data_IF_040420288626
#
_entry.id   IF_040420288626
#
_cell.length_a   1.000
_cell.length_b   1.000
_cell.length_c   1.000
_cell.angle_alpha   90.00
_cell.angle_beta   90.00
_cell.angle_gamma   90.00
#
_symmetry.space_group_name_H-M   'P 1'
#
loop_
_entity.id
_entity.type
_entity.pdbx_description
1 polymer ?
#
# COMPACT_ATOMS: atom_id res chain seq x y z
N UNK A 1 -6.03 49.90 -3.37
CA UNK A 1 -5.31 48.53 -3.31
C UNK A 1 -6.14 47.78 -2.90
N UNK A 2 -5.75 46.64 -3.22
CA UNK A 2 -7.17 45.49 -2.63
C UNK A 2 -6.42 44.38 -1.79
N UNK A 3 -6.92 44.33 -0.67
CA UNK A 3 -6.91 43.43 0.40
C UNK A 3 -6.73 41.96 -0.04
N UNK A 4 -5.87 41.09 0.10
CA UNK A 4 -5.78 39.66 -0.58
C UNK A 4 -5.05 38.89 0.96
N UNK A 5 -5.23 37.65 1.04
CA UNK A 5 -5.06 36.68 1.87
C UNK A 5 -4.05 35.92 1.67
N UNK A 6 -2.77 35.76 2.08
CA UNK A 6 -1.54 35.57 2.13
C UNK A 6 -0.97 34.46 2.64
N UNK A 7 -1.59 34.47 4.15
CA UNK A 7 -0.51 33.51 5.69
C UNK A 7 -0.36 32.01 4.83
N UNK A 8 -1.88 31.76 4.68
CA UNK A 8 -2.00 29.74 3.89
C UNK A 8 -0.61 30.00 3.31
N UNK A 9 -1.08 31.03 1.84
CA UNK A 9 0.13 30.58 0.83
C UNK A 9 1.19 30.74 1.33
N UNK A 10 2.04 31.33 2.26
CA UNK A 10 2.90 31.46 2.69
C UNK A 10 3.77 30.61 3.30
N UNK A 11 2.67 30.00 3.88
CA UNK A 11 3.20 28.75 4.35
C UNK A 11 3.92 27.99 4.02
N UNK A 12 3.11 27.36 2.68
CA UNK A 12 3.13 26.33 1.47
C UNK A 12 4.43 27.18 0.77
N UNK A 13 4.50 28.25 0.59
CA UNK A 13 5.88 28.70 -0.35
C UNK A 13 6.85 28.24 0.70
N UNK A 14 7.13 28.65 2.13
CA UNK A 14 7.99 27.74 3.21
C UNK A 14 8.24 26.79 3.15
N UNK A 15 7.01 25.84 2.81
CA UNK A 15 7.46 24.45 2.95
C UNK A 15 7.79 23.91 1.48
N UNK A 16 7.55 24.56 0.45
CA UNK A 16 8.04 24.58 -1.15
C UNK A 16 9.71 24.37 -0.92
N UNK A 17 9.94 25.79 -0.16
CA UNK A 17 11.42 26.51 0.05
C UNK A 17 12.29 25.26 0.74
N UNK A 18 11.74 24.63 1.68
CA UNK A 18 12.39 23.97 2.66
C UNK A 18 12.59 22.34 1.51
N UNK A 19 11.98 22.41 0.65
CA UNK A 19 12.06 20.71 0.38
C UNK A 19 12.18 20.98 -0.79
N UNK A 20 13.31 22.35 -1.79
CA UNK A 20 13.08 22.40 -2.48
C UNK A 20 12.40 22.35 -4.25
N UNK A 21 10.98 22.20 -3.89
CA UNK A 21 10.30 21.09 -4.68
C UNK A 21 9.99 22.69 -6.31
N UNK A 22 10.03 23.91 -6.07
CA UNK A 22 10.33 25.02 -6.51
C UNK A 22 11.52 25.45 -7.35
N UNK A 23 12.40 25.05 -6.82
CA UNK A 23 13.65 24.55 -7.29
C UNK A 23 13.78 24.07 -8.17
N UNK A 24 13.33 22.68 -7.97
CA UNK A 24 13.73 21.09 -8.78
C UNK A 24 12.32 21.58 -10.16
N UNK A 25 11.26 22.15 -9.71
CA UNK A 25 10.53 22.44 -10.93
C UNK A 25 10.99 23.39 -12.12
N UNK A 26 11.48 24.97 -11.31
CA UNK A 26 12.30 25.68 -12.70
C UNK A 26 13.39 25.11 -13.33
N UNK A 27 13.86 23.78 -13.04
CA UNK A 27 14.98 22.79 -13.46
C UNK A 27 14.33 22.12 -14.48
N UNK A 28 13.56 21.57 -14.38
CA UNK A 28 12.35 20.60 -15.14
C UNK A 28 11.84 21.66 -16.10
N UNK A 29 11.62 22.37 -16.33
CA UNK A 29 10.05 23.30 -16.82
C UNK A 29 12.16 24.42 -17.47
N UNK A 30 13.12 24.54 -17.43
CA UNK A 30 13.90 25.40 -17.97
C UNK A 30 13.84 26.76 -17.41
N UNK A 31 13.88 26.95 -16.66
CA UNK A 31 13.32 28.29 -15.93
C UNK A 31 12.30 29.00 -16.34
N UNK A 32 11.17 28.38 -17.65
CA UNK A 32 9.34 29.10 -17.53
C UNK A 32 9.20 29.19 -15.82
N UNK A 33 9.54 29.79 -15.86
CA UNK A 33 8.69 31.28 -14.36
C UNK A 33 7.26 30.67 -14.22
N UNK A 34 6.29 31.29 -15.06
CA UNK A 34 5.53 31.47 -15.26
C UNK A 34 4.45 29.96 -15.38
N UNK A 35 5.03 29.05 -15.91
CA UNK A 35 4.28 27.93 -15.76
C UNK A 35 4.42 27.11 -14.22
N UNK A 36 5.86 27.37 -13.64
CA UNK A 36 6.40 26.86 -12.51
C UNK A 36 5.52 27.66 -11.63
N UNK A 37 5.23 28.81 -11.63
CA UNK A 37 4.05 29.62 -10.63
C UNK A 37 2.62 29.42 -10.70
N UNK A 38 2.08 28.90 -11.57
CA UNK A 38 1.02 28.19 -12.43
C UNK A 38 1.03 26.94 -11.41
N UNK A 39 2.13 25.94 -11.79
CA UNK A 39 1.84 24.90 -11.10
C UNK A 39 2.30 24.60 -9.42
N UNK A 40 2.31 25.39 -9.16
CA UNK A 40 2.68 25.57 -7.64
C UNK A 40 1.17 26.11 -7.38
N UNK A 41 0.63 27.07 -7.96
CA UNK A 41 -0.90 27.70 -7.17
C UNK A 41 -1.88 26.59 -7.67
N UNK A 42 -1.64 25.71 -8.52
CA UNK A 42 -2.39 24.98 -8.80
C UNK A 42 -2.17 23.72 -7.91
N UNK A 43 -1.00 23.21 -6.97
CA UNK A 43 -0.99 22.28 -6.41
C UNK A 43 -0.90 22.73 -5.00
N UNK A 44 -0.88 24.50 -4.42
CA UNK A 44 -1.49 24.41 -3.00
C UNK A 44 -2.69 24.49 -3.05
N UNK A 45 -3.70 24.97 -4.21
CA UNK A 45 -5.22 25.02 -3.94
C UNK A 45 -5.76 23.88 -3.30
N UNK A 46 -6.23 22.59 -3.68
CA UNK A 46 -6.59 21.75 -2.60
C UNK A 46 -6.21 21.86 -1.22
N UNK A 47 -4.75 22.34 -0.87
CA UNK A 47 -4.55 22.25 0.55
C UNK A 47 -5.07 23.35 1.48
N UNK A 48 -5.47 24.46 0.74
CA UNK A 48 -5.80 25.83 1.22
C UNK A 48 -7.38 26.21 1.01
N UNK A 49 -8.12 25.07 0.31
CA UNK A 49 -9.63 25.15 -0.61
C UNK A 49 -10.03 24.02 -0.31
N UNK A 50 -11.26 23.81 0.06
CA UNK A 50 -11.80 22.65 -0.15
C UNK A 50 -12.95 22.86 -1.33
N UNK A 51 -12.72 23.50 -2.17
CA UNK A 51 -13.39 23.69 -3.27
C UNK A 51 -12.79 22.97 -4.41
N UNK A 52 -13.74 22.60 -5.37
CA UNK A 52 -13.13 21.99 -6.77
C UNK A 52 -12.13 23.06 -7.42
N UNK A 53 -11.57 22.42 -8.61
CA UNK A 53 -10.20 22.58 -9.17
C UNK A 53 -11.41 24.28 -10.42
N UNK A 54 -12.33 23.96 -10.41
CA UNK A 54 -13.54 25.22 -10.97
C UNK A 54 -13.61 26.95 -10.46
N UNK A 55 -13.18 26.45 -8.93
CA UNK A 55 -12.99 27.22 -8.40
C UNK A 55 -11.91 27.83 -8.29
N UNK A 56 -10.89 27.76 -8.94
CA UNK A 56 -9.57 28.34 -8.54
C UNK A 56 -9.81 29.50 -9.18
N UNK A 57 -9.79 30.44 -10.12
CA UNK A 57 -9.89 31.48 -10.48
C UNK A 57 -10.62 32.51 -9.59
N UNK A 58 -11.41 31.94 -8.83
CA UNK A 58 -12.11 32.90 -7.74
C UNK A 58 -11.65 32.89 -6.77
N UNK A 59 -10.73 31.90 -6.32
CA UNK A 59 -9.60 31.87 -5.01
C UNK A 59 -8.91 32.51 -4.88
N UNK A 60 -8.41 33.12 -6.28
CA UNK A 60 -7.14 33.89 -7.09
C UNK A 60 -7.47 34.99 -6.48
N UNK A 61 -8.69 35.50 -6.82
CA UNK A 61 -9.02 36.78 -6.75
C UNK A 61 -9.09 37.68 -5.54
N UNK A 62 -8.96 36.41 -4.19
CA UNK A 62 -9.53 36.99 -2.91
C UNK A 62 -7.88 36.61 -2.10
N UNK A 63 -7.14 35.66 -2.69
CA UNK A 63 -5.65 35.09 -2.41
C UNK A 63 -4.41 35.68 -3.38
N UNK A 64 -3.40 36.03 -2.65
CA UNK A 64 -2.35 36.33 -2.89
C UNK A 64 -1.48 35.16 -3.62
N UNK A 65 -1.23 34.83 -5.03
CA UNK A 65 -0.88 33.19 -5.65
C UNK A 65 0.56 33.56 -6.42
N UNK A 66 1.65 32.58 -6.25
CA UNK A 66 2.36 32.31 -6.87
C UNK A 66 2.24 33.16 -8.33
N UNK A 67 1.01 31.84 -9.25
CA UNK A 67 0.68 32.54 -10.55
C UNK A 67 -0.05 34.05 -10.72
N UNK A 68 0.32 34.93 -11.55
CA UNK A 68 -0.20 36.56 -10.97
C UNK A 68 -1.10 36.33 -12.19
N UNK A 69 -1.83 35.58 -12.91
CA UNK A 69 -2.77 35.52 -13.76
C UNK A 69 -3.91 34.28 -13.28
N UNK A 70 -5.10 34.70 -13.25
CA UNK A 70 -6.26 33.83 -13.27
C UNK A 70 -6.71 32.95 -13.77
N UNK A 71 -6.44 31.57 -13.63
CA UNK A 71 -6.76 30.58 -13.94
C UNK A 71 -7.82 30.20 -14.26
N UNK A 72 -8.30 29.89 -15.62
CA UNK A 72 -9.72 29.22 -16.06
C UNK A 72 -9.56 27.47 -15.69
N UNK A 73 -10.74 27.01 -16.14
CA UNK A 73 -10.76 25.43 -15.99
C UNK A 73 -9.96 24.76 -17.61
N UNK A 74 -9.93 26.06 -18.48
CA UNK A 74 -9.04 25.60 -19.66
C UNK A 74 -7.64 25.74 -19.48
N UNK A 75 -7.34 26.90 -18.83
CA UNK A 75 -6.12 27.06 -18.15
C UNK A 75 -5.14 25.95 -17.69
N UNK A 76 -6.33 25.22 -16.54
CA UNK A 76 -5.44 24.21 -16.20
C UNK A 76 -5.63 22.60 -16.80
N UNK A 77 -6.65 22.55 -17.59
CA UNK A 77 -6.42 21.83 -18.76
C UNK A 77 -5.57 21.70 -19.40
N UNK A 78 -5.25 22.94 -20.05
CA UNK A 78 -3.97 22.80 -21.08
C UNK A 78 -2.58 22.63 -20.16
N UNK A 79 -2.76 22.96 -18.70
CA UNK A 79 -1.59 23.00 -17.65
C UNK A 79 -1.13 21.88 -17.86
N UNK A 80 -2.20 20.98 -17.49
CA UNK A 80 -2.15 19.52 -16.86
C UNK A 80 -1.60 18.71 -17.77
N UNK A 81 -2.23 18.93 -19.19
CA UNK A 81 -1.97 18.38 -20.63
C UNK A 81 0.06 18.67 -20.91
N UNK A 82 0.20 19.49 -20.60
CA UNK A 82 1.58 19.81 -21.19
C UNK A 82 2.76 19.59 -20.27
N UNK A 83 2.15 18.76 -18.99
CA UNK A 83 2.90 18.14 -18.01
C UNK A 83 3.92 16.75 -18.75
N UNK A 84 4.69 16.38 -19.21
CA UNK A 84 4.92 15.15 -19.69
C UNK A 84 5.80 14.06 -18.45
N UNK A 85 5.58 12.80 -19.35
CA UNK A 85 6.11 11.57 -18.16
C UNK A 85 7.56 12.22 -18.69
N UNK A 86 8.24 12.51 -19.44
CA UNK A 86 9.73 13.11 -19.72
C UNK A 86 10.11 14.24 -18.38
N UNK A 87 9.11 14.94 -18.16
CA UNK A 87 8.95 15.90 -17.03
C UNK A 87 8.75 15.22 -15.73
N UNK A 88 8.32 14.20 -15.67
CA UNK A 88 8.08 13.65 -14.30
C UNK A 88 9.54 12.68 -13.86
N UNK A 89 9.75 12.62 -15.14
CA UNK A 89 11.24 11.35 -15.25
C UNK A 89 12.20 12.30 -14.65
N UNK A 90 12.39 13.60 -15.11
CA UNK A 90 13.15 14.43 -15.01
C UNK A 90 13.05 14.74 -13.77
N UNK A 91 11.76 15.35 -12.55
CA UNK A 91 11.50 15.50 -11.54
C UNK A 91 12.17 14.72 -10.65
N UNK A 92 11.75 13.62 -10.97
CA UNK A 92 12.34 11.93 -10.13
C UNK A 92 14.12 12.25 -9.62
N UNK A 93 14.82 12.38 -10.89
CA UNK A 93 15.97 12.22 -10.93
C UNK A 93 16.36 13.19 -9.68
N UNK A 94 15.80 14.86 -9.90
CA UNK A 94 16.57 15.36 -9.28
C UNK A 94 16.33 14.86 -8.02
N UNK A 95 14.72 15.02 -7.60
CA UNK A 95 14.75 14.25 -6.31
C UNK A 95 15.32 12.94 -5.16
N UNK A 96 16.14 12.03 -6.83
CA UNK A 96 17.05 11.48 -5.75
C UNK A 96 18.41 11.77 -6.16
N UNK A 97 18.71 12.69 -6.03
CA UNK A 97 20.22 13.21 -5.80
C UNK A 97 19.94 14.41 -4.64
N UNK A 98 18.73 14.14 -4.30
CA UNK A 98 18.07 14.85 -2.85
C UNK A 98 17.97 13.77 -1.42
N UNK A 99 18.60 12.19 -1.57
CA UNK A 99 18.12 12.04 -0.33
C UNK A 99 19.54 10.75 -0.40
N UNK A 100 19.57 10.68 0.98
CA UNK A 100 21.32 10.25 2.01
C UNK A 100 21.43 8.85 1.28
N UNK A 101 22.42 8.32 1.64
CA UNK A 101 22.66 6.71 1.57
C UNK A 101 22.02 6.18 2.53
N UNK A 102 21.56 5.01 2.33
CA UNK A 102 20.65 4.32 3.29
C UNK A 102 19.53 4.91 3.64
N UNK A 103 18.66 6.16 2.74
CA UNK A 103 17.51 6.29 3.55
C UNK A 103 16.49 5.70 3.45
N UNK A 104 15.53 5.19 4.43
CA UNK A 104 14.66 4.90 4.73
C UNK A 104 13.08 5.45 4.15
N UNK A 105 13.06 4.70 3.27
CA UNK A 105 11.95 4.60 2.04
C UNK A 105 10.23 3.85 2.03
N UNK A 106 9.30 4.38 2.75
CA UNK A 106 8.19 4.00 2.93
C UNK A 106 7.45 3.69 1.44
N UNK A 107 6.61 2.63 1.05
CA UNK A 107 5.49 2.66 0.07
C UNK A 107 4.40 2.24 0.54
N UNK A 108 3.46 3.54 0.26
CA UNK A 108 2.13 3.13 0.68
C UNK A 108 1.48 3.98 -0.56
N UNK A 109 0.10 3.38 -0.46
CA UNK A 109 -1.18 3.19 -1.83
C UNK A 109 -2.35 3.62 -0.97
N UNK A 110 -2.88 4.32 -1.71
CA UNK A 110 -4.50 4.68 -1.38
C UNK A 110 -5.31 4.49 -2.92
N UNK A 111 -6.13 4.28 -2.78
CA UNK A 111 -7.53 4.22 -3.47
C UNK A 111 -8.22 6.15 -3.69
N UNK A 112 -8.32 5.55 -4.96
CA UNK A 112 -9.46 7.25 -4.89
C UNK A 112 -10.83 6.74 -5.51
N UNK A 113 -11.76 6.82 -5.05
CA UNK A 113 -13.15 6.40 -6.26
C UNK A 113 -13.38 7.46 -6.76
N UNK A 114 -14.01 7.19 -7.98
CA UNK A 114 -14.65 8.41 -8.89
C UNK A 114 -15.87 7.59 -9.36
N UNK A 115 -16.76 8.53 -9.58
CA UNK A 115 -17.98 8.50 -10.16
C UNK A 115 -17.89 8.78 -11.48
N UNK A 116 -16.68 9.07 -12.38
CA UNK A 116 -17.01 9.21 -13.72
C UNK A 116 -16.67 8.07 -14.29
N UNK A 117 -17.15 7.69 -15.71
CA UNK A 117 -17.19 6.55 -16.42
C UNK A 117 -15.86 6.78 -17.41
N UNK A 118 -15.30 8.05 -17.98
CA UNK A 118 -14.46 8.65 -19.39
C UNK A 118 -13.03 8.25 -18.69
N UNK A 119 -12.30 8.16 -17.29
CA UNK A 119 -11.18 8.11 -17.03
C UNK A 119 -10.69 6.23 -17.60
N UNK A 120 -10.01 6.37 -18.67
CA UNK A 120 -9.08 5.31 -19.13
C UNK A 120 -8.72 3.94 -17.79
N UNK A 121 -8.18 4.95 -16.55
CA UNK A 121 -7.28 3.74 -15.34
C UNK A 121 -8.89 3.54 -14.64
N UNK A 122 -9.96 4.24 -14.51
CA UNK A 122 -10.53 4.06 -13.42
C UNK A 122 -11.26 2.44 -13.74
N UNK A 123 -10.99 1.07 -12.51
CA UNK A 123 -11.60 0.13 -13.01
C UNK A 123 -12.20 -0.10 -11.60
N UNK A 124 -13.22 -1.40 -11.31
CA UNK A 124 -13.45 -1.90 -10.34
C UNK A 124 -12.15 -2.63 -9.82
N UNK A 125 -12.32 -2.80 -8.20
CA UNK A 125 -11.05 -3.40 -7.63
C UNK A 125 -11.27 -3.45 -6.26
N UNK A 126 -10.52 -3.27 -5.40
CA UNK A 126 -10.23 -3.52 -4.12
C UNK A 126 -10.24 -2.18 -3.84
N UNK A 127 -11.45 -1.90 -2.55
CA UNK A 127 -11.50 -0.78 -2.68
C UNK A 127 -11.14 -0.36 -1.22
N UNK A 128 -10.48 0.47 -1.12
CA UNK A 128 -9.58 0.84 0.68
C UNK A 128 -10.52 1.73 0.99
N UNK A 129 -11.64 2.52 0.50
CA UNK A 129 -12.23 3.16 1.17
C UNK A 129 -13.56 2.66 2.02
N UNK A 130 -13.59 1.22 1.25
CA UNK A 130 -14.99 0.54 1.39
C UNK A 130 -16.26 0.99 0.81
N UNK A 131 -16.09 1.77 -0.68
CA UNK A 131 -17.03 2.16 -1.28
C UNK A 131 -17.49 1.42 -2.65
N UNK A 132 -18.80 0.99 -2.67
CA UNK A 132 -18.54 0.32 -4.41
C UNK A 132 -18.81 1.48 -5.60
N UNK A 133 -17.73 1.94 -5.69
CA UNK A 133 -17.17 2.47 -6.53
C UNK A 133 -16.01 1.80 -7.53
N UNK A 134 -15.81 2.46 -8.89
CA UNK A 134 -14.64 1.95 -9.78
C UNK A 134 -13.40 3.17 -9.31
N UNK A 135 -12.16 2.74 -9.54
CA UNK A 135 -11.03 3.46 -8.45
C UNK A 135 -10.26 3.78 -9.43
N UNK A 136 -9.06 4.67 -9.28
CA UNK A 136 -7.82 4.36 -9.45
C UNK A 136 -7.17 4.21 -8.20
N UNK A 137 -5.51 3.45 -7.78
CA UNK A 137 -4.81 2.96 -7.16
C UNK A 137 -3.61 4.10 -7.52
N UNK A 138 -3.30 4.96 -6.55
CA UNK A 138 -2.51 5.91 -5.98
C UNK A 138 -1.24 5.32 -5.04
N UNK A 139 0.17 5.44 -5.81
CA UNK A 139 1.02 4.93 -5.15
C UNK A 139 2.10 6.04 -4.91
N UNK A 140 2.49 6.38 -3.04
CA UNK A 140 3.80 7.19 -2.71
C UNK A 140 4.47 6.32 -2.54
N UNK A 141 5.73 6.71 -2.50
CA UNK A 141 6.94 6.39 -2.10
C UNK A 141 7.83 8.00 -1.47
N UNK A 142 8.28 7.81 -0.25
CA UNK A 142 8.49 8.95 0.62
C UNK A 142 9.51 8.44 1.95
N UNK A 143 10.31 9.20 2.04
CA UNK A 143 11.56 9.69 2.92
C UNK A 143 11.30 9.21 4.53
N UNK A 144 11.50 8.66 5.25
CA UNK A 144 11.47 8.78 6.95
C UNK A 144 11.84 9.73 7.48
N UNK A 145 13.40 10.05 6.79
CA UNK A 145 13.70 11.22 7.66
C UNK A 145 13.17 12.80 7.79
N UNK A 146 13.16 13.08 6.50
CA UNK A 146 12.05 14.23 6.30
C UNK A 146 11.09 14.20 5.76
N UNK A 147 10.23 12.77 5.78
CA UNK A 147 8.98 12.84 4.84
C UNK A 147 8.93 13.72 3.82
N UNK A 148 9.95 13.29 2.72
CA UNK A 148 9.95 13.87 1.56
C UNK A 148 9.04 12.89 0.68
N UNK A 149 8.09 13.24 -0.18
CA UNK A 149 7.41 12.50 -1.16
C UNK A 149 8.85 12.49 -2.42
N UNK A 150 9.04 11.07 -3.05
CA UNK A 150 10.19 10.99 -3.68
C UNK A 150 9.55 10.37 -5.07
N UNK A 151 8.63 9.76 -4.71
CA UNK A 151 7.89 9.10 -6.37
C UNK A 151 6.54 9.06 -6.50
N UNK A 152 5.44 8.77 -7.40
CA UNK A 152 3.93 8.99 -7.58
C UNK A 152 3.54 8.20 -8.48
N UNK A 153 2.99 7.52 -8.96
CA UNK A 153 2.45 6.91 -9.83
C UNK A 153 0.70 6.24 -9.76
N UNK A 154 0.22 6.90 -10.42
CA UNK A 154 -1.53 6.07 -10.76
C UNK A 154 -1.42 4.90 -11.57
N UNK A 155 -2.17 4.35 -11.07
CA UNK A 155 -2.38 2.64 -10.91
C UNK A 155 -3.76 2.64 -11.57
N UNK A 156 -4.27 1.70 -12.51
CA UNK A 156 -5.43 1.03 -12.60
C UNK A 156 -6.25 0.55 -11.72
N UNK A 157 -7.36 0.83 -11.33
CA UNK A 157 -7.75 0.57 -9.72
C UNK A 157 -7.74 -1.22 -9.46
N UNK A 158 -8.03 -2.38 -10.31
CA UNK A 158 -8.12 -2.91 -10.59
C UNK A 158 -6.88 -4.12 -10.50
N UNK A 159 -5.54 -3.46 -10.12
CA UNK A 159 -4.43 -3.93 -10.01
C UNK A 159 -3.58 -4.03 -8.68
N UNK A 160 -3.92 -5.17 -7.98
CA UNK A 160 -3.42 -5.23 -6.76
C UNK A 160 -2.20 -4.53 -6.61
N UNK A 161 -1.69 -4.07 -5.01
CA UNK A 161 -0.51 -3.14 -4.85
C UNK A 161 0.85 -4.49 -5.05
N UNK A 162 0.87 -5.89 -4.65
CA UNK A 162 1.81 -6.42 -4.74
C UNK A 162 2.38 -6.93 -6.36
N UNK A 163 1.50 -6.47 -7.29
CA UNK A 163 1.88 -6.23 -8.76
C UNK A 163 2.45 -4.98 -9.22
N UNK A 164 2.16 -4.01 -8.12
CA UNK A 164 2.60 -2.43 -8.66
C UNK A 164 4.13 -2.43 -8.45
N UNK A 165 4.61 -3.63 -7.03
CA UNK A 165 6.42 -2.79 -7.14
C UNK A 165 6.81 -3.06 -8.19
N UNK A 166 7.14 -3.95 -8.53
CA UNK A 166 8.38 -4.18 -9.79
C UNK A 166 7.96 -3.06 -11.05
N UNK A 167 7.30 -2.27 -11.35
CA UNK A 167 7.02 -1.20 -12.09
C UNK A 167 7.70 -0.20 -11.09
N UNK A 168 7.63 0.21 -9.83
CA UNK A 168 7.38 0.94 -8.86
C UNK A 168 9.22 1.31 -8.97
N UNK A 169 9.99 0.15 -8.31
CA UNK A 169 10.81 -0.29 -8.34
C UNK A 169 11.77 -0.01 -9.51
N UNK A 170 11.42 -0.74 -10.81
CA UNK A 170 11.93 -0.40 -12.58
C UNK A 170 12.13 1.37 -12.59
N UNK A 171 10.94 1.87 -12.16
CA UNK A 171 10.98 3.89 -11.89
C UNK A 171 11.85 4.08 -11.03
N UNK A 172 12.39 3.98 -10.55
CA UNK A 172 12.92 4.29 -9.12
C UNK A 172 14.77 4.22 -9.50
N UNK A 173 14.86 3.35 -10.31
CA UNK A 173 16.11 2.35 -11.11
C UNK A 173 16.61 3.53 -11.93
N UNK A 174 15.66 3.61 -12.62
CA UNK A 174 15.99 4.83 -13.78
C UNK A 174 15.74 6.01 -13.99
N UNK A 175 15.41 6.20 -12.55
CA UNK A 175 15.30 7.69 -12.33
C UNK A 175 16.36 7.60 -11.15
N UNK A 176 17.29 6.76 -10.96
CA UNK A 176 18.72 7.24 -10.11
C UNK A 176 18.69 6.79 -8.53
N UNK A 177 17.76 6.51 -8.21
CA UNK A 177 17.14 5.90 -6.78
C UNK A 177 18.19 5.00 -6.48
N UNK A 178 19.66 5.05 -5.74
CA UNK A 178 20.01 3.80 -5.44
C UNK A 178 20.96 4.08 -4.17
N UNK A 179 20.65 2.75 -3.29
CA UNK A 179 21.36 2.91 -1.75
C UNK A 179 20.46 3.50 -0.85
N UNK A 180 19.08 3.25 -1.29
CA UNK A 180 17.68 3.57 -0.53
C UNK A 180 17.44 1.83 0.31
N UNK A 181 16.83 1.90 1.60
CA UNK A 181 15.86 1.33 2.05
C UNK A 181 14.52 0.94 1.90
N UNK A 182 13.96 0.17 1.17
CA UNK A 182 12.54 0.00 0.92
C UNK A 182 11.74 -0.49 1.90
N UNK A 183 10.89 -0.28 2.49
CA UNK A 183 10.21 -0.06 3.43
C UNK A 183 8.69 -0.50 3.24
N UNK A 184 8.02 -2.01 3.34
CA UNK A 184 6.83 -2.07 2.83
C UNK A 184 5.88 -2.78 3.50
N UNK A 185 4.52 -2.56 3.78
CA UNK A 185 3.33 -2.78 4.39
C UNK A 185 3.17 -4.41 4.26
N UNK A 186 1.85 -5.11 4.40
CA UNK A 186 1.56 -6.47 4.43
C UNK A 186 1.08 -6.64 2.97
N UNK A 187 0.56 -5.79 2.41
CA UNK A 187 -0.22 -5.61 1.00
C UNK A 187 0.88 -6.30 -0.06
N UNK A 188 2.24 -5.22 0.40
CA UNK A 188 3.34 -5.85 -0.46
C UNK A 188 4.35 -7.36 0.03
N UNK A 189 3.84 -7.85 1.14
CA UNK A 189 4.52 -8.57 1.03
C UNK A 189 4.37 -10.02 0.86
N UNK A 190 4.93 -10.20 -0.66
CA UNK A 190 4.88 -11.39 -1.01
C UNK A 190 6.30 -11.89 -1.06
N UNK A 191 6.31 -13.64 -1.61
CA UNK A 191 7.44 -14.04 -1.43
C UNK A 191 8.42 -13.48 -3.31
N UNK A 192 7.41 -13.27 -4.42
CA UNK A 192 7.82 -12.77 -5.36
C UNK A 192 8.66 -11.37 -5.21
N UNK A 193 8.20 -10.38 -4.43
CA UNK A 193 8.90 -9.00 -4.39
C UNK A 193 10.20 -9.35 -3.52
N UNK A 194 10.07 -10.17 -2.60
CA UNK A 194 11.57 -10.69 -1.54
C UNK A 194 12.33 -11.19 -2.43
N UNK A 195 11.82 -11.93 -3.44
CA UNK A 195 12.89 -12.66 -4.27
C UNK A 195 13.22 -11.54 -5.75
N UNK A 196 12.62 -10.58 -6.14
CA UNK A 196 12.85 -9.49 -6.46
C UNK A 196 14.17 -8.77 -6.11
N UNK A 197 13.90 -7.93 -4.87
CA UNK A 197 14.83 -7.67 -4.01
C UNK A 197 16.08 -8.42 -3.86
N UNK A 198 16.25 -9.65 -3.64
CA UNK A 198 17.25 -10.20 -3.58
C UNK A 198 18.13 -10.01 -4.71
N UNK A 199 17.42 -10.22 -5.72
CA UNK A 199 18.35 -10.73 -7.56
C UNK A 199 18.63 -9.15 -7.56
N UNK A 200 17.87 -8.16 -7.17
CA UNK A 200 18.69 -6.49 -7.76
C UNK A 200 19.65 -6.04 -6.10
N UNK A 201 19.68 -6.52 -5.56
CA UNK A 201 20.50 -6.58 -4.28
C UNK A 201 19.95 -5.24 -3.76
N UNK A 202 18.98 -5.14 -3.55
CA UNK A 202 17.85 -4.00 -2.66
C UNK A 202 17.63 -4.36 -1.11
N UNK A 203 17.70 -3.36 -0.60
CA UNK A 203 17.85 -3.16 0.56
C UNK A 203 16.48 -3.13 0.97
N UNK A 204 15.74 -3.98 1.85
CA UNK A 204 14.58 -3.78 2.14
C UNK A 204 14.28 -4.17 3.76
N UNK A 205 12.76 -3.56 4.23
CA UNK A 205 12.18 -4.06 5.32
C UNK A 205 10.75 -4.17 5.35
N UNK A 206 10.25 -5.77 4.93
CA UNK A 206 9.07 -6.00 4.69
C UNK A 206 8.18 -6.55 5.58
N UNK A 207 6.88 -6.39 5.53
CA UNK A 207 5.78 -6.82 6.60
C UNK A 207 5.40 -7.93 5.72
N UNK A 208 5.75 -9.37 5.28
CA UNK A 208 5.13 -10.64 5.74
C UNK A 208 4.09 -11.02 6.32
N UNK A 209 3.04 -12.18 4.90
CA UNK A 209 2.40 -12.58 5.20
C UNK A 209 2.52 -13.97 5.87
N UNK A 210 2.34 -14.57 7.30
CA UNK A 210 3.01 -15.48 8.04
C UNK A 210 2.35 -16.76 7.92
N UNK A 211 1.62 -16.77 6.79
CA UNK A 211 1.33 -18.23 5.68
C UNK A 211 2.21 -18.33 4.85
N UNK A 212 3.64 -17.88 4.76
CA UNK A 212 4.59 -18.26 4.23
C UNK A 212 5.31 -19.46 4.67
N UNK A 213 5.89 -20.37 3.76
CA UNK A 213 6.35 -21.44 4.65
C UNK A 213 7.23 -21.48 5.63
N UNK A 214 8.21 -20.56 5.08
CA UNK A 214 9.54 -20.28 5.99
C UNK A 214 9.52 -19.40 6.99
N UNK A 215 7.80 -18.62 7.15
CA UNK A 215 7.97 -18.22 8.31
C UNK A 215 6.91 -19.06 9.14
N UNK A 216 5.78 -19.71 8.81
CA UNK A 216 4.91 -20.84 9.21
C UNK A 216 5.63 -21.62 10.08
N UNK A 217 6.67 -22.38 9.38
CA UNK A 217 7.29 -23.01 10.01
C UNK A 217 8.28 -22.93 11.31
N UNK A 218 8.59 -21.54 11.42
CA UNK A 218 9.37 -20.74 12.85
C UNK A 218 7.95 -21.10 13.60
N UNK A 219 6.81 -20.32 13.00
CA UNK A 219 5.76 -20.39 14.32
C UNK A 219 5.18 -21.44 14.71
N UNK A 220 5.27 -22.73 14.02
CA UNK A 220 4.86 -24.15 14.61
C UNK A 220 6.04 -24.38 15.53
N UNK A 221 7.14 -24.24 15.29
CA UNK A 221 8.66 -24.29 16.25
C UNK A 221 8.50 -24.01 17.51
N UNK A 222 7.59 -22.88 17.75
CA UNK A 222 7.32 -22.38 18.96
C UNK A 222 6.62 -22.84 19.85
N UNK A 223 5.83 -23.77 19.85
CA UNK A 223 4.94 -24.52 20.52
C UNK A 223 3.56 -23.80 20.71
N UNK A 224 2.92 -24.27 21.88
CA UNK A 224 1.35 -23.56 22.62
C UNK A 224 1.19 -22.44 22.87
N UNK A 225 0.96 -21.42 22.00
CA UNK A 225 1.02 -20.39 22.34
C UNK A 225 -0.56 -19.32 23.13
N UNK A 226 -1.01 -20.18 23.44
CA UNK A 226 -1.84 -20.19 24.82
C UNK A 226 -1.56 -19.44 25.80
N UNK A 227 -0.28 -19.11 26.34
CA UNK A 227 0.47 -18.73 27.31
C UNK A 227 1.46 -17.80 26.67
N UNK A 228 2.14 -18.22 26.38
CA UNK A 228 3.40 -17.32 26.30
C UNK A 228 4.85 -18.47 25.31
N UNK A 229 4.90 -17.87 24.09
CA UNK A 229 5.58 -18.94 23.05
C UNK A 229 6.85 -18.86 23.36
N UNK A 230 7.12 -20.29 22.84
CA UNK A 230 8.41 -20.77 23.65
C UNK A 230 9.43 -20.10 22.96
N UNK A 231 10.39 -19.29 23.76
CA UNK A 231 11.38 -19.19 23.50
C UNK A 231 11.57 -17.75 22.79
N UNK A 232 10.58 -17.14 23.23
CA UNK A 232 10.49 -15.42 22.97
C UNK A 232 10.39 -14.52 23.64
N UNK A 233 11.54 -13.82 23.71
CA UNK A 233 11.80 -12.43 24.48
C UNK A 233 10.30 -11.18 24.52
N UNK A 234 10.21 -9.85 26.02
CA UNK A 234 9.10 -9.71 25.73
C UNK A 234 10.28 -8.58 25.64
N UNK A 235 9.28 -7.08 24.51
CA UNK A 235 9.85 -5.81 24.53
C UNK A 235 9.07 -5.49 25.48
N UNK A 236 9.04 -4.89 26.66
CA UNK A 236 8.40 -4.09 27.76
C UNK A 236 7.32 -2.96 27.17
N UNK A 237 8.09 -1.88 26.42
CA UNK A 237 7.78 -1.12 25.72
C UNK A 237 6.53 -0.54 24.83
N UNK A 238 6.64 -1.56 24.23
CA UNK A 238 5.22 -2.12 23.12
C UNK A 238 4.81 -3.16 23.15
N UNK A 239 5.39 -3.69 24.22
CA UNK A 239 4.14 -5.04 25.09
C UNK A 239 4.02 -6.33 24.12
N UNK A 240 5.24 -6.60 23.19
CA UNK A 240 5.29 -7.57 22.48
C UNK A 240 6.13 -8.70 22.65
N UNK A 241 6.00 -9.96 22.69
CA UNK A 241 6.61 -10.96 22.63
C UNK A 241 7.77 -11.12 21.14
N UNK A 242 8.92 -11.06 20.99
CA UNK A 242 9.38 -11.14 19.64
C UNK A 242 10.00 -12.26 19.71
N UNK A 243 10.89 -12.29 18.85
CA UNK A 243 12.44 -14.04 18.17
C UNK A 243 12.33 -13.16 17.00
N UNK A 244 13.76 -13.37 16.84
CA UNK A 244 14.40 -13.06 15.61
C UNK A 244 15.01 -14.73 15.14
N UNK A 245 15.26 -14.87 13.88
CA UNK A 245 15.72 -15.76 13.37
C UNK A 245 16.60 -15.33 12.20
N UNK A 246 18.13 -15.66 12.12
CA UNK A 246 18.90 -15.20 10.78
C UNK A 246 18.49 -16.67 9.90
N UNK A 247 18.18 -16.04 8.49
CA UNK A 247 17.44 -17.53 7.70
C UNK A 247 18.31 -17.15 6.01
N UNK A 248 19.31 -18.05 5.61
CA UNK A 248 19.78 -18.30 4.22
C UNK A 248 18.96 -18.82 3.86
N UNK A 249 18.07 -17.79 3.10
CA UNK A 249 16.97 -18.27 2.17
C UNK A 249 17.50 -18.00 0.54
N UNK A 250 17.14 -19.16 -0.08
CA UNK A 250 17.27 -19.18 -1.33
C UNK A 250 15.79 -18.32 -2.63
N UNK A 251 16.21 -18.33 -3.14
CA UNK A 251 15.67 -18.10 -4.84
C UNK A 251 14.86 -19.09 -5.45
N UNK A 252 13.38 -18.82 -5.63
CA UNK A 252 12.82 -20.27 -6.31
C UNK A 252 12.83 -20.42 -7.91
N UNK A 253 14.02 -19.55 -8.14
CA UNK A 253 14.14 -19.22 -9.64
C UNK A 253 14.60 -20.26 -10.73
N UNK A 254 14.70 -20.01 -11.63
CA UNK A 254 14.83 -21.47 -13.24
C UNK A 254 16.29 -20.90 -13.45
N UNK A 255 17.29 -21.35 -14.05
CA UNK A 255 18.43 -20.73 -14.90
C UNK A 255 19.29 -20.43 -14.14
N UNK A 256 19.67 -18.99 -14.28
CA UNK A 256 20.80 -18.35 -13.99
C UNK A 256 20.47 -17.50 -12.81
N UNK A 257 18.67 -17.87 -12.27
CA UNK A 257 18.59 -17.49 -10.93
C UNK A 257 18.94 -18.73 -9.48
N UNK A 258 18.66 -19.99 -9.95
CA UNK A 258 18.38 -21.02 -9.57
C UNK A 258 19.22 -21.14 -8.41
N UNK A 259 20.61 -20.49 -8.51
CA UNK A 259 22.00 -20.53 -7.02
C UNK A 259 21.72 -19.20 -6.05
N UNK A 260 20.59 -18.58 -6.70
CA UNK A 260 20.92 -16.87 -6.22
C UNK A 260 20.20 -16.90 -4.41
N UNK A 261 21.52 -16.63 -3.88
CA UNK A 261 20.85 -16.64 -2.18
C UNK A 261 21.08 -15.28 -1.33
N UNK A 262 20.56 -15.28 -0.25
CA UNK A 262 20.85 -13.90 0.83
C UNK A 262 20.57 -14.67 1.79
N UNK A 263 21.01 -13.81 3.10
CA UNK A 263 21.15 -13.51 4.19
C UNK A 263 20.33 -12.44 4.27
N UNK A 264 19.33 -13.06 5.06
CA UNK A 264 17.93 -12.19 5.70
C UNK A 264 17.69 -12.32 7.32
N UNK A 265 17.24 -11.47 7.72
CA UNK A 265 16.73 -11.97 9.07
C UNK A 265 14.95 -11.31 8.83
N UNK A 266 14.31 -12.99 9.60
CA UNK A 266 13.59 -13.05 10.37
C UNK A 266 13.08 -11.93 11.55
N UNK A 267 11.76 -11.24 11.81
CA UNK A 267 11.99 -10.69 13.05
C UNK A 267 10.56 -11.02 13.39
N UNK A 268 10.08 -11.92 14.14
CA UNK A 268 8.79 -12.31 14.66
C UNK A 268 8.14 -11.91 15.70
N UNK A 269 7.20 -11.45 15.57
CA UNK A 269 6.34 -10.73 16.64
C UNK A 269 5.09 -11.45 16.75
N UNK A 270 4.70 -11.25 18.10
CA UNK A 270 3.54 -11.97 18.90
C UNK A 270 2.65 -11.24 19.67
N UNK A 271 1.30 -10.82 19.28
CA UNK A 271 0.40 -9.84 20.67
C UNK A 271 -0.31 -10.84 20.73
N UNK A 272 -0.73 -11.51 21.99
CA UNK A 272 -2.07 -12.09 22.39
C UNK A 272 -3.36 -11.11 22.61
N UNK A 273 -3.03 -10.27 22.41
CA UNK A 273 -4.84 -9.15 22.63
C UNK A 273 -5.06 -9.22 21.05
N UNK A 274 -4.29 -8.94 20.00
CA UNK A 274 -4.43 -9.25 18.47
C UNK A 274 -5.00 -10.78 18.58
N UNK A 275 -4.25 -11.93 18.88
CA UNK A 275 -4.45 -12.72 18.73
C UNK A 275 -6.44 -13.34 19.39
N UNK A 276 -6.29 -12.80 20.97
CA UNK A 276 -7.90 -12.86 20.90
C UNK A 276 -8.88 -12.14 20.38
N UNK A 277 -8.48 -10.85 19.78
CA UNK A 277 -9.58 -10.32 18.80
C UNK A 277 -9.35 -10.55 17.52
N UNK A 278 -8.62 -11.51 16.93
CA UNK A 278 -8.43 -12.09 15.47
C UNK A 278 -9.15 -13.70 15.68
N UNK A 279 -9.31 -14.10 16.91
CA UNK A 279 -10.11 -15.33 17.37
C UNK A 279 -11.22 -14.76 17.02
N UNK A 280 -12.39 -14.03 18.34
CA UNK A 280 -13.23 -13.31 18.18
C UNK A 280 -14.15 -13.11 16.58
N UNK A 281 -13.01 -12.46 16.20
CA UNK A 281 -13.86 -12.12 14.18
C UNK A 281 -13.87 -13.45 13.27
N UNK A 282 -13.33 -14.43 14.03
CA UNK A 282 -12.96 -16.19 13.39
C UNK A 282 -14.64 -16.66 13.52
N UNK A 283 -14.68 -16.31 15.10
CA UNK A 283 -15.61 -16.58 15.14
C UNK A 283 -17.30 -16.35 15.03
N UNK A 284 -17.15 -14.86 14.90
CA UNK A 284 -18.35 -13.86 14.56
C UNK A 284 -18.36 -14.54 12.83
N UNK A 285 -17.12 -14.80 12.00
CA UNK A 285 -17.14 -15.73 10.79
C UNK A 285 -17.83 -16.72 11.02
N UNK A 286 -17.85 -17.56 11.74
CA UNK A 286 -17.93 -19.01 11.22
C UNK A 286 -19.54 -19.32 12.16
N UNK A 287 -19.77 -18.10 13.35
CA UNK A 287 -21.36 -18.20 13.27
C UNK A 287 -22.42 -17.52 11.94
N UNK A 288 -22.28 -16.56 11.47
CA UNK A 288 -22.35 -15.94 10.60
C UNK A 288 -22.59 -16.80 9.35
N UNK A 289 -21.82 -17.57 9.02
CA UNK A 289 -22.06 -18.61 8.55
C UNK A 289 -22.82 -19.69 8.48
N UNK A 290 -22.63 -20.16 9.57
CA UNK A 290 -23.75 -21.25 10.21
C UNK A 290 -25.30 -20.88 10.18
N UNK A 291 -25.67 -19.78 10.33
CA UNK A 291 -26.81 -18.97 10.38
C UNK A 291 -27.40 -18.73 8.86
N UNK A 292 -26.76 -18.04 7.96
CA UNK A 292 -26.45 -18.23 7.01
C UNK A 292 -27.04 -19.93 5.85
N UNK A 293 -26.35 -20.66 6.11
CA UNK A 293 -26.70 -21.85 5.74
C UNK A 293 -27.99 -22.61 6.47
N UNK A 294 -28.04 -22.43 7.83
CA UNK A 294 -29.22 -22.54 8.29
C UNK A 294 -30.75 -22.16 7.79
N UNK A 295 -30.60 -20.78 7.28
CA UNK A 295 -31.45 -20.03 6.91
C UNK A 295 -31.64 -21.05 4.99
N UNK A 296 -30.27 -21.33 4.45
CA UNK A 296 -30.82 -21.74 3.20
C UNK A 296 -31.63 -23.79 3.63
N UNK A 297 -31.21 -23.91 4.44
CA UNK A 297 -32.33 -25.50 4.91
C UNK A 297 -33.39 -25.22 5.23
N UNK A 298 -34.04 -24.17 6.20
CA UNK A 298 -35.27 -23.75 6.37
C UNK A 298 -35.96 -23.47 5.70
N UNK A 299 -35.56 -22.13 4.33
CA UNK A 299 -35.95 -21.98 3.36
C UNK A 299 -35.84 -22.73 2.10
N UNK A 300 -35.34 -23.90 2.24
CA UNK A 300 -35.26 -24.75 0.95
C UNK A 300 -34.40 -23.63 -0.36
N UNK A 301 -33.71 -23.54 -0.01
CA UNK A 301 -33.10 -22.05 -0.92
C UNK A 301 -32.17 -22.72 -2.02
N UNK A 302 -32.29 -22.45 -3.09
CA UNK A 302 -30.57 -23.24 -3.73
C UNK A 302 -29.42 -22.52 -3.06
N UNK A 303 -28.72 -23.49 -3.15
CA UNK A 303 -27.38 -23.04 -2.92
C UNK A 303 -26.33 -22.21 -3.81
N UNK A 304 -25.69 -21.48 -3.46
CA UNK A 304 -24.98 -20.54 -4.51
C UNK A 304 -23.60 -20.96 -4.77
N UNK A 305 -23.31 -20.65 -6.45
CA UNK A 305 -22.05 -21.91 -7.25
C UNK A 305 -21.08 -22.17 -6.32
N UNK A 306 -20.65 -23.43 -6.75
CA UNK A 306 -19.29 -23.53 -5.54
C UNK A 306 -18.31 -22.80 -5.66
N UNK A 307 -18.00 -22.33 -6.48
CA UNK A 307 -17.00 -20.92 -5.63
C UNK A 307 -16.86 -20.09 -4.58
N UNK A 308 -18.31 -19.75 -4.85
CA UNK A 308 -19.04 -19.12 -3.60
C UNK A 308 -19.16 -19.33 -2.62
N UNK A 309 -19.64 -21.17 -2.49
CA UNK A 309 -19.65 -21.82 -1.49
C UNK A 309 -18.39 -22.29 -0.74
N UNK A 310 -17.55 -22.50 -1.69
CA UNK A 310 -15.94 -22.19 -1.57
C UNK A 310 -15.25 -21.27 -0.66
N UNK A 311 -15.25 -20.02 -1.21
CA UNK A 311 -15.38 -18.66 -0.93
C UNK A 311 -16.16 -18.51 0.64
N UNK A 312 -17.19 -18.37 0.71
CA UNK A 312 -18.32 -17.47 1.45
C UNK A 312 -18.37 -18.33 2.79
N UNK A 313 -18.37 -20.05 2.62
CA UNK A 313 -18.64 -20.81 3.48
C UNK A 313 -17.72 -21.68 3.92
N UNK A 314 -16.54 -20.90 3.61
CA UNK A 314 -15.00 -22.17 3.79
C UNK A 314 -14.78 -22.27 5.32
N UNK A 315 -16.02 -22.37 6.13
CA UNK A 315 -15.37 -22.81 7.39
C UNK A 315 -16.41 -24.11 7.66
N UNK A 316 -17.09 -24.31 6.71
CA UNK A 316 -18.11 -25.73 6.49
C UNK A 316 -17.56 -26.38 5.58
N UNK A 317 -18.16 -27.74 5.79
CA UNK A 317 -18.31 -28.65 5.01
C UNK A 317 -19.80 -29.10 4.32
N UNK A 318 -20.26 -28.33 3.11
CA UNK A 318 -21.71 -28.52 2.82
C UNK A 318 -21.90 -29.40 2.07
N UNK A 319 -23.45 -30.49 2.45
CA UNK A 319 -23.79 -31.22 1.79
C UNK A 319 -24.84 -31.21 0.97
N UNK A 320 -25.05 -30.85 -0.84
CA UNK A 320 -26.25 -30.21 -0.98
C UNK A 320 -26.37 -31.94 -1.73
N UNK A 321 -28.03 -31.67 -2.27
CA UNK A 321 -29.10 -32.69 -2.69
C UNK A 321 -28.62 -32.43 -4.53
N UNK A 322 -29.35 -33.42 -4.74
CA UNK A 322 -29.47 -33.29 -6.55
C UNK A 322 -29.85 -31.94 -7.36
N UNK A 323 -31.05 -30.87 -6.76
CA UNK A 323 -31.37 -29.82 -6.86
C UNK A 323 -30.39 -28.59 -6.20
N UNK A 324 -29.52 -28.82 -5.70
CA UNK A 324 -28.66 -28.09 -5.14
C UNK A 324 -28.63 -27.25 -3.53
N UNK A 325 -29.96 -27.86 -3.38
CA UNK A 325 -30.25 -27.16 -1.75
C UNK A 325 -29.36 -27.53 -1.05
N UNK A 326 -29.63 -26.96 0.47
CA UNK A 326 -28.43 -27.66 1.06
C UNK A 326 -28.80 -28.51 2.66
N UNK A 327 -28.16 -29.53 2.09
CA UNK A 327 -29.32 -30.71 3.11
C UNK A 327 -28.44 -30.82 4.56
N UNK A 328 -27.50 -30.56 4.92
CA UNK A 328 -26.38 -30.65 5.97
C UNK A 328 -25.37 -30.45 6.22
N UNK A 329 -24.80 -29.68 6.83
CA UNK A 329 -22.89 -29.21 6.90
C UNK A 329 -22.40 -29.16 8.36
N UNK A 330 -21.18 -28.97 8.59
CA UNK A 330 -20.26 -29.45 9.29
C UNK A 330 -19.46 -28.82 9.51
N UNK A 331 -19.15 -27.99 10.61
CA UNK A 331 -17.65 -27.31 11.00
C UNK A 331 -16.90 -27.65 10.79
N UNK A 332 -15.82 -27.35 9.59
CA UNK A 332 -14.52 -27.72 9.10
C UNK A 332 -13.20 -27.66 10.38
N UNK A 333 -13.25 -28.27 11.30
CA UNK A 333 -11.69 -28.33 12.11
C UNK A 333 -10.71 -27.99 11.81
N UNK A 334 -10.03 -28.77 11.07
CA UNK A 334 -9.30 -28.28 10.43
C UNK A 334 -8.96 -26.73 9.86
N UNK A 335 -9.81 -26.69 9.12
CA UNK A 335 -9.89 -25.14 8.52
C UNK A 335 -9.88 -24.16 9.74
N UNK A 336 -10.70 -24.39 9.94
CA UNK A 336 -10.88 -23.29 12.13
C UNK A 336 -9.12 -23.31 12.39
N UNK A 337 -9.04 -24.50 13.00
CA UNK A 337 -7.66 -24.44 13.78
C UNK A 337 -6.34 -24.36 12.87
N UNK A 338 -6.77 -24.24 11.47
CA UNK A 338 -5.72 -23.89 10.62
C UNK A 338 -5.88 -22.34 10.43
N UNK A 339 -7.00 -21.79 10.62
CA UNK A 339 -6.94 -19.77 10.97
C UNK A 339 -6.43 -19.57 12.29
N UNK A 340 -6.74 -20.28 13.12
CA UNK A 340 -6.32 -19.96 14.39
C UNK A 340 -4.67 -20.12 14.82
N UNK A 341 -4.03 -20.80 13.85
CA UNK A 341 -3.02 -21.03 14.44
C UNK A 341 -1.62 -19.83 13.99
N UNK A 342 -1.99 -18.62 12.96
CA UNK A 342 -1.09 -17.64 12.90
C UNK A 342 -1.58 -16.27 13.26
N UNK A 343 -2.58 -16.68 14.12
CA UNK A 343 -3.12 -15.24 14.42
C UNK A 343 -2.41 -14.82 15.86
N UNK A 344 -2.12 -13.42 15.76
CA UNK A 344 -1.38 -13.01 16.83
C UNK A 344 0.07 -12.76 16.29
N UNK A 345 0.72 -13.49 15.26
CA UNK A 345 1.74 -12.93 14.92
C UNK A 345 1.80 -11.98 13.69
N UNK A 346 2.82 -10.81 13.34
CA UNK A 346 3.33 -10.67 12.89
C UNK A 346 4.88 -10.48 12.20
N UNK A 347 5.22 -10.52 10.87
CA UNK A 347 6.67 -11.15 10.27
C UNK A 347 7.28 -9.97 9.63
N UNK A 348 8.02 -9.61 9.90
CA UNK A 348 9.12 -8.72 9.50
C UNK A 348 10.68 -9.15 9.01
N UNK A 349 10.42 -9.13 7.91
CA UNK A 349 11.51 -9.65 7.11
C UNK A 349 12.65 -8.36 6.53
N UNK A 350 13.87 -8.54 7.21
CA UNK A 350 14.74 -7.40 7.08
C UNK A 350 15.97 -8.02 5.59
N UNK A 351 16.57 -7.54 5.04
CA UNK A 351 16.97 -8.04 3.69
C UNK A 351 18.18 -6.83 3.49
N UNK A 352 19.45 -6.79 3.68
CA UNK A 352 20.63 -6.23 2.99
C UNK A 352 21.10 -4.86 4.18
N UNK A 353 20.28 -5.41 5.45
CA UNK A 353 20.74 -4.51 6.39
C UNK A 353 21.55 -5.32 7.81
N UNK A 354 22.66 -4.89 8.25
CA UNK A 354 23.41 -5.64 9.32
C UNK A 354 22.56 -5.52 10.82
#
# INVERSE_FOLDING_TARGET
>A
AQNRLYGDVWLMERVAEKTKIREDLEKVFEGNKEKVDDIMTLAMFPYISSYSYSRLARWQRYTKTPSAREMSPGDITRLTQSITEKDRQALLRLRSERIGKMELCAVDSTSRSAYGSSLADIRWGHNKENIALAQTNEVVVYTLSNHMPIYYRSFPGNIPDSRTMGVIQSDLRCAGFTNYVMITDRGYGTVQILEDNILHDQSAIMCMKTGHKFISDKIDGLGDFNVRPDGMEIDLDSKLYYKQYDIDYKVHGKGKYEKAASKMRLNLFFNPSWRSEGQINIDMKVEGQRNSLQQMIDGKEEAPDDETLKRDFCMFDVKLDKKRHVVSFEKNEKKYNDSLRLLGFVAIVTLGLD
#
